data_IF_004085081632
#
_entry.id   IF_004085081632
#
_cell.length_a   1.000
_cell.length_b   1.000
_cell.length_c   1.000
_cell.angle_alpha   90.00
_cell.angle_beta   90.00
_cell.angle_gamma   90.00
#
_symmetry.space_group_name_H-M   'P 1'
#
loop_
_entity.id
_entity.type
_entity.pdbx_description
1 polymer ?
#
# COMPACT_ATOMS: atom_id res chain seq x y z
N UNK A 1 7.43 17.63 36.78
CA UNK A 1 8.21 17.88 35.98
C UNK A 1 7.82 16.50 34.86
N UNK A 2 6.29 16.51 33.90
CA UNK A 2 6.37 15.51 33.04
C UNK A 2 7.41 15.14 31.81
N UNK A 3 8.16 14.97 32.02
CA UNK A 3 9.13 14.68 30.29
C UNK A 3 7.95 13.86 29.32
N UNK A 4 8.32 15.44 28.57
CA UNK A 4 7.39 14.84 26.80
C UNK A 4 7.96 14.39 26.10
N UNK A 5 7.86 13.10 25.75
CA UNK A 5 7.93 12.33 25.26
C UNK A 5 8.15 12.87 24.00
N UNK A 6 9.41 13.24 23.48
CA UNK A 6 9.98 13.73 22.03
C UNK A 6 9.00 12.10 21.07
N UNK A 7 8.41 12.39 20.32
CA UNK A 7 8.11 11.90 19.16
C UNK A 7 9.29 11.82 18.20
N UNK A 8 9.88 10.45 18.05
CA UNK A 8 11.12 10.40 16.67
C UNK A 8 10.37 10.36 15.82
N UNK A 9 9.27 10.81 14.99
CA UNK A 9 8.28 10.72 14.47
C UNK A 9 9.09 11.91 12.88
N UNK A 10 9.40 11.23 12.07
CA UNK A 10 9.95 12.78 10.72
C UNK A 10 8.88 13.05 10.64
N UNK A 11 8.52 14.46 10.65
CA UNK A 11 7.38 15.03 10.05
C UNK A 11 7.47 14.66 8.57
N UNK A 12 6.65 14.68 7.98
CA UNK A 12 6.52 14.22 6.27
C UNK A 12 7.12 15.19 5.76
N UNK A 13 7.29 16.44 6.27
CA UNK A 13 7.67 17.54 5.27
C UNK A 13 9.89 17.43 5.18
N UNK A 14 10.16 16.52 5.93
CA UNK A 14 11.38 16.44 6.75
C UNK A 14 11.56 15.10 5.71
N UNK A 15 10.79 14.16 5.62
CA UNK A 15 10.85 12.91 5.31
C UNK A 15 11.56 13.15 3.84
N UNK A 16 12.87 12.28 3.46
CA UNK A 16 13.81 12.43 2.32
C UNK A 16 13.42 10.70 1.40
N UNK A 17 12.84 9.98 2.23
CA UNK A 17 12.46 8.85 1.64
C UNK A 17 11.17 8.50 2.01
N UNK A 18 9.86 8.77 1.42
CA UNK A 18 8.49 7.90 1.96
C UNK A 18 8.29 6.78 1.01
N UNK A 19 7.50 5.86 1.70
CA UNK A 19 6.74 4.66 0.91
C UNK A 19 4.86 5.23 1.59
N UNK A 20 4.86 5.15 0.33
CA UNK A 20 2.75 5.21 0.38
C UNK A 20 2.07 3.97 0.00
N UNK A 21 1.03 3.81 0.67
CA UNK A 21 0.47 2.61 1.00
C UNK A 21 -0.84 2.83 0.31
N UNK A 22 -1.44 2.52 -0.48
CA UNK A 22 -2.60 2.47 -1.28
C UNK A 22 -3.64 1.73 -0.99
N UNK A 23 -4.94 1.66 -0.41
CA UNK A 23 -5.70 1.06 -0.02
C UNK A 23 -6.64 0.40 -1.40
N UNK A 24 -7.54 -0.65 -1.45
CA UNK A 24 -8.23 -0.85 -3.09
C UNK A 24 -9.46 -0.14 -2.48
N UNK A 25 -10.03 -0.03 -1.38
CA UNK A 25 -11.04 0.60 -0.89
C UNK A 25 -10.84 1.95 -2.07
N UNK A 26 -9.86 2.73 -1.42
CA UNK A 26 -9.64 4.26 -1.88
C UNK A 26 -9.70 4.15 -3.49
N UNK A 27 -8.99 2.74 -4.48
CA UNK A 27 -8.46 2.82 -5.57
C UNK A 27 -9.52 2.33 -6.28
N UNK A 28 -9.84 1.40 -6.37
CA UNK A 28 -11.22 0.59 -7.10
C UNK A 28 -12.95 1.16 -6.20
N UNK A 29 -13.60 1.62 -7.29
CA UNK A 29 -15.10 2.02 -6.85
C UNK A 29 -15.43 0.44 -6.45
N UNK A 30 -16.17 0.28 -4.99
CA UNK A 30 -17.11 -0.95 -4.90
C UNK A 30 -18.21 -1.50 -5.61
N UNK A 31 -18.90 -0.74 -6.15
CA UNK A 31 -19.75 -1.19 -6.88
C UNK A 31 -19.37 -0.99 -8.91
N UNK A 32 -18.76 0.07 -8.85
CA UNK A 32 -18.49 -0.13 -10.20
C UNK A 32 -16.99 -1.01 -10.52
N UNK A 33 -16.06 -1.41 -9.90
CA UNK A 33 -14.91 -2.45 -9.84
C UNK A 33 -13.76 -1.68 -10.92
N UNK A 34 -14.00 -0.60 -11.10
CA UNK A 34 -13.01 0.43 -11.90
C UNK A 34 -12.30 1.43 -11.09
N UNK A 35 -11.29 2.04 -11.44
CA UNK A 35 -10.55 2.84 -10.84
C UNK A 35 -11.38 3.84 -10.61
N UNK A 36 -11.12 4.46 -9.29
CA UNK A 36 -11.74 5.84 -8.99
C UNK A 36 -10.58 7.02 -9.57
N UNK A 37 -10.89 7.34 -10.75
CA UNK A 37 -9.95 8.10 -11.45
C UNK A 37 -9.70 9.50 -10.82
N UNK A 38 -10.73 10.20 -10.49
CA UNK A 38 -11.41 11.42 -9.58
C UNK A 38 -9.71 11.58 -8.39
N UNK A 39 -10.09 10.39 -7.86
CA UNK A 39 -9.05 10.46 -6.18
C UNK A 39 -7.89 9.68 -6.71
N UNK A 40 -7.56 9.34 -7.87
CA UNK A 40 -6.21 8.73 -7.73
C UNK A 40 -5.47 10.61 -8.75
N UNK A 41 -6.31 11.15 -9.31
CA UNK A 41 -5.44 12.51 -10.20
C UNK A 41 -5.13 13.32 -8.90
N UNK A 42 -5.85 13.28 -7.61
CA UNK A 42 -5.59 14.30 -6.19
C UNK A 42 -4.50 13.76 -5.70
N UNK A 43 -4.74 12.10 -5.69
CA UNK A 43 -2.57 11.57 -5.40
C UNK A 43 -1.73 11.74 -5.66
N UNK A 44 -2.42 11.81 -7.41
CA UNK A 44 -0.83 11.66 -8.03
C UNK A 44 -0.51 13.36 -8.11
N UNK A 45 -1.39 14.41 -7.90
CA UNK A 45 -0.82 16.11 -7.60
C UNK A 45 0.15 15.75 -6.01
N UNK A 46 -0.20 15.05 -4.85
CA UNK A 46 0.20 15.45 -4.14
C UNK A 46 1.38 14.55 -3.96
N UNK A 47 1.50 13.63 -5.25
CA UNK A 47 2.79 12.92 -4.84
C UNK A 47 3.91 13.59 -5.84
N UNK A 48 3.46 14.69 -6.54
CA UNK A 48 4.50 15.59 -7.87
C UNK A 48 3.92 16.71 -6.50
N UNK A 49 3.82 16.88 -6.02
CA UNK A 49 4.12 17.98 -4.84
C UNK A 49 5.25 17.92 -4.37
N UNK A 50 5.20 16.48 -3.39
CA UNK A 50 6.39 15.73 -3.12
C UNK A 50 7.66 15.96 -3.75
N UNK A 51 7.38 15.14 -4.42
CA UNK A 51 8.98 14.60 -5.55
C UNK A 51 9.08 16.63 -5.90
N UNK A 52 8.67 17.25 -6.27
CA UNK A 52 9.03 18.89 -6.39
C UNK A 52 9.88 19.33 -5.29
N UNK A 53 9.57 18.75 -4.04
CA UNK A 53 10.15 19.02 -3.26
C UNK A 53 11.75 18.06 -2.63
N UNK A 54 12.37 17.47 -3.87
CA UNK A 54 13.08 16.44 -3.83
C UNK A 54 12.92 15.50 -2.82
N UNK A 55 11.89 14.85 -2.85
CA UNK A 55 11.79 13.73 -1.68
C UNK A 55 11.19 12.42 -2.40
N UNK A 56 12.09 11.39 -2.24
CA UNK A 56 11.90 10.16 -2.85
C UNK A 56 11.17 9.24 -2.77
N UNK A 57 10.14 8.72 -3.68
CA UNK A 57 8.59 8.27 -3.55
C UNK A 57 8.76 6.73 -3.82
N UNK A 58 8.08 5.90 -3.41
CA UNK A 58 7.60 4.80 -3.52
C UNK A 58 6.19 4.45 -3.04
N UNK A 59 5.51 4.05 -4.07
CA UNK A 59 4.08 3.24 -4.06
C UNK A 59 3.85 1.97 -3.49
N UNK A 60 3.02 1.48 -2.51
CA UNK A 60 2.72 0.09 -2.39
C UNK A 60 1.05 0.24 -2.61
N UNK A 61 0.63 -0.53 -3.72
CA UNK A 61 -0.54 -0.27 -4.40
C UNK A 61 -1.93 -1.57 -4.04
N UNK A 62 -2.78 -1.31 -3.65
CA UNK A 62 -3.80 -2.80 -3.95
C UNK A 62 -4.62 -2.64 -5.26
N UNK A 63 -5.81 -3.81 -4.90
CA UNK A 63 -6.84 -3.38 -5.99
C UNK A 63 -6.43 -3.83 -7.44
N UNK A 64 -5.00 -4.97 -7.26
CA UNK A 64 -5.08 -5.26 -8.96
C UNK A 64 -6.27 -6.47 -9.12
N UNK A 65 -6.47 -7.68 -7.73
CA UNK A 65 -7.75 -8.60 -7.81
C UNK A 65 -9.24 -7.47 -8.32
N UNK A 66 -9.40 -6.67 -7.40
CA UNK A 66 -10.64 -6.13 -7.58
C UNK A 66 -11.16 -5.67 -9.02
N UNK A 67 -9.56 -5.34 -9.70
CA UNK A 67 -9.72 -4.37 -11.20
C UNK A 67 -10.11 -5.67 -12.03
N UNK A 68 -9.17 -6.86 -11.75
CA UNK A 68 -9.37 -7.81 -13.37
C UNK A 68 -10.42 -9.05 -12.36
N UNK A 69 -10.82 -9.17 -11.70
CA UNK A 69 -12.24 -9.82 -10.92
C UNK A 69 -13.37 -9.53 -11.35
N UNK A 70 -13.65 -7.94 -11.94
CA UNK A 70 -14.70 -7.34 -12.85
C UNK A 70 -14.33 -7.36 -14.28
N UNK A 71 -13.53 -7.49 -14.83
CA UNK A 71 -13.00 -7.80 -15.97
C UNK A 71 -13.35 -9.19 -16.92
N UNK A 72 -12.96 -9.80 -16.12
CA UNK A 72 -12.89 -11.60 -16.13
C UNK A 72 -14.52 -11.74 -15.83
N UNK A 73 -15.72 -11.15 -15.23
CA UNK A 73 -16.69 -11.05 -14.78
C UNK A 73 -16.77 -12.47 -13.82
N UNK A 74 -16.23 -12.83 -13.09
CA UNK A 74 -16.36 -13.47 -11.81
C UNK A 74 -16.90 -12.90 -10.82
N UNK A 75 -17.67 -14.06 -10.64
CA UNK A 75 -19.01 -13.61 -9.27
C UNK A 75 -18.62 -12.76 -7.78
N UNK A 76 -19.57 -12.47 -6.92
CA UNK A 76 -19.32 -11.84 -6.28
C UNK A 76 -19.09 -13.05 -5.31
N UNK A 77 -18.08 -13.24 -3.87
CA UNK A 77 -17.54 -13.85 -2.82
C UNK A 77 -16.01 -14.60 -3.09
N UNK A 78 -16.14 -15.37 -2.27
CA UNK A 78 -14.37 -15.77 -2.17
C UNK A 78 -13.95 -16.60 -3.33
N UNK A 79 -12.98 -15.97 -4.13
CA UNK A 79 -12.40 -16.42 -4.97
C UNK A 79 -11.30 -17.76 -4.92
N UNK A 80 -11.34 -18.71 -5.72
CA UNK A 80 -10.20 -19.95 -5.39
C UNK A 80 -8.97 -19.28 -5.86
N UNK A 81 -7.98 -19.93 -5.49
CA UNK A 81 -6.49 -19.58 -5.44
C UNK A 81 -6.28 -18.88 -6.84
N UNK A 82 -6.56 -20.15 -7.61
CA UNK A 82 -6.27 -19.78 -9.49
C UNK A 82 -7.23 -18.68 -9.97
N UNK A 83 -8.37 -18.78 -9.50
CA UNK A 83 -9.17 -17.40 -10.02
C UNK A 83 -8.50 -15.82 -9.25
N UNK A 84 -7.68 -15.99 -8.45
CA UNK A 84 -7.54 -14.88 -7.52
C UNK A 84 -6.38 -14.29 -8.40
N UNK A 85 -5.69 -15.53 -8.64
CA UNK A 85 -4.35 -15.06 -9.47
C UNK A 85 -4.30 -14.77 -11.08
N UNK A 86 -5.98 -15.21 -11.68
CA UNK A 86 -5.77 -14.50 -13.00
C UNK A 86 -6.63 -13.49 -12.50
N UNK A 87 -7.20 -13.35 -12.06
CA UNK A 87 -7.74 -11.75 -11.87
C UNK A 87 -6.54 -10.71 -11.73
N UNK A 88 -5.76 -11.18 -10.33
CA UNK A 88 -4.38 -10.50 -10.47
C UNK A 88 -3.75 -9.70 -11.44
N UNK A 89 -3.44 -11.22 -12.21
CA UNK A 89 -2.70 -10.80 -13.88
C UNK A 89 -3.46 -10.18 -14.67
N UNK A 90 -4.53 -9.86 -14.56
CA UNK A 90 -5.61 -9.13 -16.05
C UNK A 90 -5.58 -7.38 -14.77
N UNK A 91 -5.95 -7.25 -13.55
CA UNK A 91 -6.07 -6.27 -13.31
C UNK A 91 -4.62 -5.47 -12.85
N UNK A 92 -3.72 -6.38 -12.80
CA UNK A 92 -2.31 -5.51 -12.52
C UNK A 92 -2.00 -5.01 -13.38
N UNK A 93 -2.13 -5.23 -15.04
CA UNK A 93 -1.77 -4.38 -16.10
C UNK A 93 -2.65 -2.96 -16.02
N UNK A 94 -4.36 -3.13 -15.50
CA UNK A 94 -4.65 -1.97 -15.70
C UNK A 94 -4.79 -1.22 -14.20
N UNK A 95 -3.84 -1.31 -13.54
CA UNK A 95 -3.09 -0.70 -11.64
C UNK A 95 -2.31 -0.51 -12.88
N UNK A 96 -1.15 -0.75 -13.29
CA UNK A 96 -0.05 -0.24 -13.87
C UNK A 96 -0.37 0.61 -14.90
N UNK A 97 -1.24 0.66 -16.01
CA UNK A 97 -1.52 1.57 -16.61
C UNK A 97 -1.94 2.92 -16.11
N UNK A 98 -3.14 3.19 -15.04
CA UNK A 98 -3.42 3.81 -14.50
C UNK A 98 -2.78 5.17 -13.86
N UNK A 99 -1.69 4.30 -13.18
CA UNK A 99 -0.77 5.19 -12.75
C UNK A 99 0.03 5.98 -13.54
N UNK A 100 0.79 4.93 -14.46
CA UNK A 100 1.44 5.11 -15.46
C UNK A 100 0.95 6.73 -16.37
N UNK A 101 -0.63 6.36 -16.78
CA UNK A 101 -1.43 7.33 -17.46
C UNK A 101 -1.14 8.59 -17.13
N UNK A 102 -1.25 9.02 -15.85
CA UNK A 102 -1.26 10.11 -14.72
C UNK A 102 -0.26 10.54 -14.26
N UNK A 103 1.01 10.00 -14.26
CA UNK A 103 2.17 10.68 -14.07
C UNK A 103 3.24 10.54 -14.73
N UNK A 104 3.02 9.76 -15.57
CA UNK A 104 3.97 10.22 -17.13
C UNK A 104 3.41 11.76 -17.73
N UNK A 105 1.84 12.19 -17.36
CA UNK A 105 1.40 13.34 -18.02
C UNK A 105 1.98 14.57 -17.27
N UNK A 106 2.86 14.08 -15.68
CA UNK A 106 3.41 14.86 -15.10
C UNK A 106 4.64 15.03 -15.27
N UNK A 107 5.51 14.50 -16.01
CA UNK A 107 6.99 14.10 -16.23
C UNK A 107 7.53 13.12 -15.65
N UNK A 108 6.63 12.11 -14.41
CA UNK A 108 7.00 11.14 -13.88
C UNK A 108 7.14 9.86 -14.42
N UNK A 109 8.55 9.33 -14.29
CA UNK A 109 8.50 7.96 -15.13
C UNK A 109 8.05 7.03 -13.94
N UNK A 110 7.47 6.17 -14.51
CA UNK A 110 6.54 4.99 -13.40
C UNK A 110 6.88 3.30 -14.14
N UNK A 111 7.56 3.17 -12.72
CA UNK A 111 8.44 1.55 -13.15
C UNK A 111 7.39 0.79 -11.87
N UNK A 112 6.88 -0.39 -12.58
CA UNK A 112 6.58 -1.80 -12.34
C UNK A 112 7.06 -2.46 -11.21
N UNK A 113 6.92 -2.84 -10.24
CA UNK A 113 8.00 -3.72 -9.05
C UNK A 113 6.73 -4.81 -8.76
N UNK A 114 7.10 -6.07 -8.99
CA UNK A 114 6.05 -7.00 -8.14
C UNK A 114 7.35 -8.20 -7.04
N UNK A 115 7.12 -8.32 -5.90
CA UNK A 115 7.42 -8.65 -4.91
C UNK A 115 6.71 -9.61 -4.22
N UNK A 116 7.20 -10.48 -3.72
CA UNK A 116 6.57 -12.09 -3.44
C UNK A 116 7.23 -11.72 -1.31
N UNK A 117 6.39 -12.69 -0.88
CA UNK A 117 7.23 -12.57 0.67
C UNK A 117 8.82 -13.39 1.07
N UNK A 118 9.03 -13.83 -0.03
CA UNK A 118 10.24 -14.50 -0.06
C UNK A 118 11.60 -13.58 -0.72
N UNK A 119 11.16 -12.20 -1.43
CA UNK A 119 11.66 -11.64 -1.58
C UNK A 119 12.43 -10.61 -0.52
N UNK A 120 11.71 -10.33 0.26
CA UNK A 120 12.06 -9.70 1.47
C UNK A 120 12.10 -10.76 2.57
N UNK A 121 12.30 -12.18 2.65
CA UNK A 121 12.82 -12.82 3.71
C UNK A 121 13.99 -13.56 2.96
N UNK A 122 14.65 -13.60 2.20
CA UNK A 122 15.53 -14.84 1.28
C UNK A 122 16.99 -13.65 0.83
N UNK A 123 18.00 -13.90 1.71
CA UNK A 123 18.80 -12.25 2.17
C UNK A 123 19.38 -12.09 0.55
N UNK A 124 19.76 -13.30 -0.12
CA UNK A 124 20.11 -12.59 -1.75
C UNK A 124 18.88 -11.62 -2.43
N UNK A 125 17.51 -12.30 -2.56
CA UNK A 125 16.39 -11.99 -3.04
C UNK A 125 16.65 -10.19 -2.42
N UNK A 126 16.32 -10.58 -1.07
CA UNK A 126 16.20 -9.16 -0.34
C UNK A 126 17.11 -7.86 -0.99
N UNK A 127 18.48 -8.38 -1.27
CA UNK A 127 19.80 -7.26 -1.35
C UNK A 127 19.51 -7.03 -2.79
N UNK A 128 18.95 -8.20 -3.88
CA UNK A 128 18.88 -7.48 -5.00
C UNK A 128 17.94 -6.66 -5.63
N UNK A 129 16.27 -6.94 -4.61
CA UNK A 129 14.76 -5.97 -4.70
C UNK A 129 15.51 -4.29 -4.01
N UNK A 130 16.32 -4.57 -2.82
CA UNK A 130 16.76 -3.10 -2.97
C UNK A 130 17.81 -2.38 -3.61
N UNK A 131 18.72 -3.12 -4.12
CA UNK A 131 19.04 -2.68 -5.09
C UNK A 131 18.90 -2.14 -6.71
N UNK A 132 17.56 -3.12 -6.86
CA UNK A 132 16.88 -2.24 -8.18
C UNK A 132 16.10 -1.46 -7.66
N UNK A 133 15.54 -1.08 -6.44
CA UNK A 133 14.95 0.59 -5.95
C UNK A 133 15.77 1.13 -5.66
N UNK A 134 16.51 1.28 -5.42
CA UNK A 134 17.63 2.49 -5.25
C UNK A 134 17.74 2.75 -6.58
N UNK A 135 18.16 2.01 -7.49
CA UNK A 135 18.76 2.50 -8.84
C UNK A 135 17.74 3.19 -9.52
N UNK A 136 16.29 2.65 -9.91
CA UNK A 136 15.33 3.36 -9.90
C UNK A 136 15.36 4.86 -9.18
N UNK A 137 15.56 4.88 -7.88
CA UNK A 137 15.02 6.15 -7.22
C UNK A 137 16.26 6.71 -7.62
N UNK A 138 17.13 5.98 -7.92
CA UNK A 138 18.39 6.96 -8.42
C UNK A 138 18.67 7.89 -9.86
N UNK A 139 17.63 7.33 -10.67
CA UNK A 139 17.13 7.21 -11.94
C UNK A 139 16.04 8.40 -11.90
N UNK A 140 15.87 8.97 -10.86
CA UNK A 140 14.42 9.43 -10.94
C UNK A 140 13.05 8.63 -11.11
N UNK A 141 13.03 7.55 -11.51
CA UNK A 141 11.82 7.06 -11.52
C UNK A 141 11.05 7.03 -10.11
N UNK A 142 9.73 6.41 -10.11
CA UNK A 142 8.93 6.34 -9.30
C UNK A 142 8.10 4.65 -9.19
N UNK A 143 8.42 3.94 -8.52
CA UNK A 143 8.38 2.49 -7.89
C UNK A 143 7.00 2.41 -7.43
N UNK A 144 6.25 1.56 -8.45
CA UNK A 144 4.71 1.25 -8.05
C UNK A 144 4.66 -0.13 -7.65
N UNK A 145 5.14 -0.59 -6.30
CA UNK A 145 4.91 -1.94 -5.75
C UNK A 145 3.80 -2.83 -5.78
N UNK A 146 3.54 -4.09 -5.93
CA UNK A 146 2.41 -4.76 -5.62
C UNK A 146 3.13 -6.53 -5.60
N UNK A 147 2.18 -7.13 -4.38
CA UNK A 147 2.46 -8.23 -4.69
C UNK A 147 2.43 -9.11 -5.83
N UNK A 148 3.39 -9.78 -6.09
CA UNK A 148 3.10 -10.77 -7.21
C UNK A 148 2.24 -12.00 -6.88
N UNK A 149 1.13 -11.47 -7.14
CA UNK A 149 0.00 -12.74 -6.53
C UNK A 149 -0.03 -13.78 -7.36
N UNK A 150 0.58 -13.73 -9.09
CA UNK A 150 0.47 -14.87 -9.77
C UNK A 150 0.95 -15.83 -9.66
N UNK A 151 2.31 -16.05 -8.76
CA UNK A 151 2.60 -16.70 -8.19
C UNK A 151 2.92 -16.55 -6.57
N UNK A 152 2.08 -16.30 -5.93
CA UNK A 152 2.34 -16.41 -4.53
C UNK A 152 0.59 -17.60 -4.12
N UNK A 153 1.10 -18.50 -3.09
CA UNK A 153 0.37 -19.11 -2.65
C UNK A 153 -0.40 -18.71 -1.65
N UNK A 154 -1.31 -19.44 -0.84
CA UNK A 154 -1.95 -19.01 0.75
C UNK A 154 -0.63 -18.86 1.43
N UNK A 155 0.29 -19.90 1.59
CA UNK A 155 1.51 -19.92 2.75
C UNK A 155 2.35 -18.84 2.52
N UNK A 156 2.30 -18.62 1.40
CA UNK A 156 3.41 -17.50 0.68
C UNK A 156 3.27 -15.89 0.23
N UNK A 157 2.05 -15.55 0.38
CA UNK A 157 1.48 -14.50 0.17
C UNK A 157 1.58 -13.74 1.30
N UNK A 158 2.12 -12.12 1.17
CA UNK A 158 1.90 -10.92 2.13
C UNK A 158 0.41 -10.99 2.71
N UNK A 159 -0.56 -11.47 1.87
CA UNK A 159 -2.04 -11.45 2.80
C UNK A 159 -2.60 -10.28 2.66
N UNK A 160 -1.66 -8.89 3.03
CA UNK A 160 -1.97 -7.77 3.18
C UNK A 160 -0.61 -7.02 2.16
N UNK A 161 -1.09 -5.87 1.80
CA UNK A 161 -0.37 -5.12 1.34
C UNK A 161 0.14 -4.06 2.17
N UNK A 162 -0.08 -3.79 3.62
CA UNK A 162 0.27 -3.24 4.77
C UNK A 162 1.90 -3.77 4.91
N UNK A 163 1.79 -5.25 5.19
CA UNK A 163 2.99 -5.66 5.93
C UNK A 163 4.24 -5.83 4.05
N UNK A 164 3.35 -5.74 3.40
CA UNK A 164 4.45 -5.44 2.00
C UNK A 164 5.09 -4.20 2.33
N UNK A 165 4.06 -3.04 2.35
CA UNK A 165 4.46 -1.44 2.41
C UNK A 165 5.91 -1.72 3.87
N UNK A 166 5.56 -2.06 4.56
CA UNK A 166 6.35 -1.99 6.05
C UNK A 166 7.14 -2.62 5.74
N UNK A 167 7.44 -3.72 4.57
CA UNK A 167 9.02 -4.76 4.49
C UNK A 167 9.81 -3.85 3.76
N UNK A 168 8.65 -2.95 2.62
CA UNK A 168 9.76 -2.38 1.95
C UNK A 168 9.71 -0.91 2.06
N UNK A 169 9.44 -0.38 2.98
CA UNK A 169 9.96 0.18 4.42
C UNK A 169 11.17 0.29 4.73
N UNK A 170 11.39 -0.94 5.28
CA UNK A 170 12.47 -0.99 5.63
C UNK A 170 13.63 -1.76 4.80
N UNK A 171 13.33 -2.19 3.58
CA UNK A 171 14.00 -2.89 2.77
C UNK A 171 14.62 -1.58 1.82
N UNK A 172 14.25 -0.13 1.63
CA UNK A 172 14.90 0.99 0.93
C UNK A 172 15.39 1.89 2.15
N UNK A 173 15.05 1.69 3.75
CA UNK A 173 15.12 2.64 4.71
C UNK A 173 14.44 4.08 4.36
N UNK A 174 13.16 3.90 4.03
CA UNK A 174 12.51 4.96 4.44
C UNK A 174 12.02 6.06 5.86
N UNK A 175 12.03 6.89 5.77
CA UNK A 175 12.40 7.86 6.88
C UNK A 175 10.41 7.80 7.27
N UNK A 176 9.68 7.60 6.55
CA UNK A 176 8.28 7.32 6.83
C UNK A 176 7.38 6.54 5.84
N UNK A 177 6.47 5.82 6.74
CA UNK A 177 5.42 4.78 5.89
C UNK A 177 4.39 5.24 6.39
N UNK A 178 3.12 6.05 4.93
CA UNK A 178 2.12 6.68 4.93
C UNK A 178 1.18 5.62 4.17
N UNK A 179 0.11 5.54 5.34
CA UNK A 179 -0.87 4.55 4.61
C UNK A 179 -1.89 5.06 4.22
N UNK A 180 -2.74 4.97 3.34
CA UNK A 180 -4.00 5.95 3.14
C UNK A 180 -4.81 4.46 2.74
N UNK A 181 -6.38 4.69 3.77
CA UNK A 181 -7.01 3.79 3.76
C UNK A 181 -8.44 5.11 4.13
N UNK A 182 -9.52 3.97 3.58
CA UNK A 182 -10.77 4.24 3.95
C UNK A 182 -11.19 4.87 5.41
N UNK A 183 -10.11 4.48 6.51
CA UNK A 183 -10.20 5.31 7.87
C UNK A 183 -9.16 5.78 7.75
N UNK A 184 -9.47 6.90 8.96
CA UNK A 184 -9.00 8.39 9.06
C UNK A 184 -7.36 7.87 10.01
N UNK A 185 -7.05 6.71 10.96
CA UNK A 185 -5.90 6.48 11.69
C UNK A 185 -6.27 5.36 12.30
N UNK A 186 -5.77 5.02 13.30
CA UNK A 186 -6.11 3.39 14.42
C UNK A 186 -6.87 4.39 15.18
N UNK A 187 -7.74 3.43 15.21
CA UNK A 187 -9.52 3.62 16.26
C UNK A 187 -9.17 2.86 17.50
N UNK A 188 -9.41 2.94 18.41
CA UNK A 188 -9.41 1.96 19.94
C UNK A 188 -10.58 1.11 19.65
N UNK A 189 -11.17 0.75 18.53
CA UNK A 189 -12.19 -0.51 18.24
C UNK A 189 -12.55 0.31 16.61
N UNK A 190 -13.36 -0.53 16.09
CA UNK A 190 -14.14 -0.97 14.79
C UNK A 190 -14.66 0.59 15.04
N UNK A 191 -14.70 1.89 13.90
CA UNK A 191 -15.31 3.08 14.26
C UNK A 191 -17.32 2.63 13.49
N UNK A 192 -16.87 1.60 12.57
CA UNK A 192 -18.31 1.30 11.31
C UNK A 192 -18.74 -0.03 12.85
N UNK A 193 -18.42 -0.29 14.02
CA UNK A 193 -18.79 -1.49 14.76
C UNK A 193 -19.52 -0.59 15.83
N UNK A 194 -18.38 0.21 16.70
CA UNK A 194 -18.56 1.00 17.70
C UNK A 194 -18.63 2.27 18.18
N UNK A 195 -19.80 3.32 17.59
CA UNK A 195 -19.52 4.50 17.67
C UNK A 195 -19.03 5.07 18.52
N UNK A 196 -18.65 4.31 20.07
CA UNK A 196 -17.69 5.48 20.92
C UNK A 196 -16.52 5.09 20.54
N UNK A 197 -15.88 4.19 19.32
CA UNK A 197 -14.37 4.31 18.80
C UNK A 197 -13.92 5.87 19.20
N UNK A 198 -12.13 5.86 19.30
CA UNK A 198 -11.77 6.94 19.32
C UNK A 198 -10.71 7.10 18.59
N UNK A 199 -10.27 7.77 18.02
CA UNK A 199 -9.01 8.24 17.08
C UNK A 199 -7.84 8.09 18.57
N UNK A 200 -6.47 7.26 18.16
CA UNK A 200 -5.50 7.44 18.31
C UNK A 200 -4.54 8.51 17.99
N UNK A 201 -4.31 9.23 18.51
CA UNK A 201 -3.47 10.26 17.88
C UNK A 201 -2.04 10.19 17.73
N UNK A 202 -1.44 9.33 18.19
CA UNK A 202 -0.09 8.76 18.36
C UNK A 202 -0.10 7.39 19.05
N UNK A 203 0.80 6.89 18.71
CA UNK A 203 1.26 5.09 18.91
C UNK A 203 3.29 5.85 19.60
N UNK A 204 3.38 5.48 20.23
CA UNK A 204 4.57 6.07 21.07
C UNK A 204 5.26 4.57 21.22
N UNK A 205 4.81 3.33 21.53
CA UNK A 205 5.19 1.75 21.96
C UNK A 205 3.95 0.98 21.32
N UNK A 206 4.34 -0.38 20.96
CA UNK A 206 3.33 -1.19 20.58
C UNK A 206 3.52 -1.91 21.91
N UNK A 207 1.85 -1.76 22.69
CA UNK A 207 1.81 -2.64 23.60
C UNK A 207 0.55 -3.52 23.73
N UNK A 208 0.31 -4.55 24.05
CA UNK A 208 -0.80 -5.88 24.35
C UNK A 208 -2.31 -5.03 23.65
N UNK A 209 -2.29 -3.91 24.33
CA UNK A 209 -3.51 -3.22 24.22
C UNK A 209 -3.51 -2.37 22.96
N UNK A 210 -2.53 -2.28 22.06
CA UNK A 210 -2.36 -1.38 21.16
C UNK A 210 -2.44 -2.69 19.89
N UNK A 211 -1.69 -3.80 20.02
CA UNK A 211 -1.72 -4.79 19.15
C UNK A 211 -3.52 -5.34 19.29
N UNK A 212 -3.76 -5.36 20.50
CA UNK A 212 -5.09 -5.82 20.41
C UNK A 212 -6.53 -4.70 19.87
N UNK A 213 -6.37 -3.36 19.12
CA UNK A 213 -7.16 -2.39 18.57
C UNK A 213 -6.70 -3.11 17.29
N UNK A 214 -5.56 -3.38 16.63
CA UNK A 214 -5.25 -4.04 15.61
C UNK A 214 -6.17 -5.08 15.05
N UNK A 215 -7.63 -4.72 14.54
CA UNK A 215 -8.80 -6.37 14.54
C UNK A 215 -8.52 -6.57 13.48
N UNK A 216 -8.86 -7.75 13.08
CA UNK A 216 -9.13 -8.98 11.76
C UNK A 216 -9.83 -8.23 10.86
N UNK A 217 -9.63 -8.75 9.40
CA UNK A 217 -10.21 -7.93 8.08
C UNK A 217 -11.70 -8.03 8.38
N UNK A 218 -12.17 -6.74 7.98
CA UNK A 218 -13.66 -6.52 7.43
C UNK A 218 -13.67 -6.24 6.34
N UNK A 219 -13.26 -5.99 5.20
CA UNK A 219 -13.55 -5.52 4.16
C UNK A 219 -13.52 -6.54 2.76
N UNK A 220 -15.03 -6.72 2.55
CA UNK A 220 -15.04 -7.30 1.27
C UNK A 220 -14.46 -7.35 -0.04
N UNK A 221 -13.80 -6.41 -0.54
CA UNK A 221 -13.04 -5.84 -1.63
C UNK A 221 -11.20 -6.10 -1.19
N UNK A 222 -10.96 -6.67 -0.53
CA UNK A 222 -9.59 -6.81 -0.30
C UNK A 222 -9.16 -7.72 0.89
N UNK A 223 -8.33 -8.62 0.55
CA UNK A 223 -7.86 -9.08 2.11
C UNK A 223 -7.02 -8.33 3.41
N UNK A 224 -6.81 -7.07 2.80
CA UNK A 224 -6.52 -6.39 3.94
C UNK A 224 -7.51 -6.00 5.33
N UNK A 225 -7.26 -6.40 6.23
CA UNK A 225 -7.78 -5.78 7.34
C UNK A 225 -7.83 -4.34 7.62
N UNK A 226 -8.42 -4.49 8.62
CA UNK A 226 -8.57 -2.80 9.66
C UNK A 226 -7.26 -3.08 10.51
N UNK A 227 -6.16 -3.14 9.74
CA UNK A 227 -4.88 -3.76 10.57
C UNK A 227 -4.09 -2.11 10.80
N UNK A 228 -4.05 -2.06 11.56
CA UNK A 228 -2.81 -0.76 11.90
C UNK A 228 -1.62 -1.17 11.36
#
# INVERSE_FOLDING_TARGET
MTAQARTNAVPLVRARRLVVKVGSALLVGGDSGRVNRAWLETLVEDLVRLRKRGQQLILVSSGAIALGRRRLGLRPGVLRLEESQAAAAVGQIRLAHAYKGLLEAQGVTVAQVLLTLEDSERRRRYLNARATLDALLALGALPVINENDTVATAEIRYGDNDRLAARVAQMVGADCLVRLSDVDGLHSADPNKDPRARIVPEVSQITPEIEAMAGGSASQVGSGGMTT
#
